data_IF_131511565364
#
_entry.id   IF_131511565364
#
_cell.length_a   1.000
_cell.length_b   1.000
_cell.length_c   1.000
_cell.angle_alpha   90.00
_cell.angle_beta   90.00
_cell.angle_gamma   90.00
#
_symmetry.space_group_name_H-M   'P 1'
#
loop_
_entity.id
_entity.type
_entity.pdbx_description
1 polymer ?
#
# COMPACT_ATOMS: atom_id res chain seq x y z
N UNK A 1 -7.57 9.12 -23.92
CA UNK A 1 -6.43 10.33 -23.37
C UNK A 1 -6.61 11.11 -22.20
N UNK A 2 -7.54 11.60 -22.27
CA UNK A 2 -7.95 12.72 -21.25
C UNK A 2 -8.10 12.20 -19.72
N UNK A 3 -8.77 10.87 -19.57
CA UNK A 3 -8.84 9.98 -17.61
C UNK A 3 -7.48 9.71 -17.57
N UNK A 4 -6.47 9.65 -18.20
CA UNK A 4 -5.16 9.27 -17.68
C UNK A 4 -4.45 10.71 -17.60
N UNK A 5 -4.99 11.62 -17.75
CA UNK A 5 -4.26 13.45 -17.01
C UNK A 5 -4.94 13.92 -16.08
N UNK A 6 -5.98 13.52 -15.91
CA UNK A 6 -7.05 13.93 -14.51
C UNK A 6 -6.08 13.52 -13.38
N UNK A 7 -6.15 11.82 -13.06
CA UNK A 7 -5.52 10.86 -12.30
C UNK A 7 -4.21 11.55 -12.06
N UNK A 8 -3.36 11.46 -12.98
CA UNK A 8 -1.49 11.95 -12.75
C UNK A 8 -1.51 13.20 -11.84
N UNK A 9 -3.00 13.89 -12.37
CA UNK A 9 -2.36 15.44 -11.95
C UNK A 9 -3.18 15.59 -10.14
N UNK A 10 -4.00 14.83 -10.16
CA UNK A 10 -4.41 14.45 -9.05
C UNK A 10 -3.59 14.03 -8.12
N UNK A 11 -2.81 12.96 -8.23
CA UNK A 11 -1.59 12.13 -8.10
C UNK A 11 -0.95 13.25 -7.10
N UNK A 12 -0.28 13.94 -8.42
CA UNK A 12 0.34 14.88 -7.95
C UNK A 12 -0.10 16.08 -6.75
N UNK A 13 -1.12 16.51 -6.75
CA UNK A 13 -1.70 17.68 -6.04
C UNK A 13 -1.73 16.96 -4.73
N UNK A 14 -2.24 15.79 -4.77
CA UNK A 14 -2.20 14.34 -3.13
C UNK A 14 -0.72 14.49 -2.63
N UNK A 15 0.09 14.10 -3.43
CA UNK A 15 1.78 14.04 -3.08
C UNK A 15 2.21 14.96 -2.82
N UNK A 16 2.04 16.31 -3.22
CA UNK A 16 2.52 17.73 -3.16
C UNK A 16 1.88 17.97 -1.28
N UNK A 17 0.32 18.21 -0.97
CA UNK A 17 0.21 18.32 -0.11
C UNK A 17 0.25 17.42 0.99
N UNK A 18 0.54 15.78 0.84
CA UNK A 18 1.00 15.01 1.32
C UNK A 18 2.43 15.65 2.20
N UNK A 19 3.48 16.23 1.23
CA UNK A 19 4.37 16.73 1.88
C UNK A 19 4.60 18.23 2.91
N UNK A 20 3.84 18.65 2.23
CA UNK A 20 3.41 20.15 3.19
C UNK A 20 3.14 20.03 4.10
N UNK A 21 2.07 19.03 4.34
CA UNK A 21 1.80 18.46 6.04
C UNK A 21 2.93 18.38 6.83
N UNK A 22 2.58 19.21 8.05
CA UNK A 22 3.88 19.23 9.28
C UNK A 22 3.96 18.41 9.80
N UNK A 23 2.32 17.32 10.14
CA UNK A 23 2.50 16.58 10.83
C UNK A 23 1.60 15.35 9.64
N UNK A 24 2.50 14.26 9.62
CA UNK A 24 1.66 13.07 9.18
C UNK A 24 1.72 11.92 9.80
N UNK A 25 0.28 11.22 10.15
CA UNK A 25 -0.63 10.44 10.88
C UNK A 25 -1.09 9.25 9.91
N UNK A 26 -1.12 7.79 10.38
CA UNK A 26 -1.74 7.26 9.99
C UNK A 26 -2.31 7.02 8.83
N UNK A 27 -3.77 8.15 9.17
CA UNK A 27 -4.71 8.42 8.06
C UNK A 27 -4.01 8.91 6.27
N UNK A 28 -3.08 9.90 6.79
CA UNK A 28 -2.51 10.65 5.74
C UNK A 28 -1.91 9.76 5.01
N UNK A 29 -1.38 8.79 5.38
CA UNK A 29 -0.57 7.49 5.23
C UNK A 29 -1.12 6.81 4.42
N UNK A 30 -2.16 5.82 4.86
CA UNK A 30 -2.53 4.73 4.27
C UNK A 30 -3.56 5.62 3.26
N UNK A 31 -4.46 7.27 2.99
CA UNK A 31 -4.99 7.34 2.07
C UNK A 31 -4.11 7.56 0.51
N UNK A 32 -2.93 8.03 0.88
CA UNK A 32 -1.46 7.73 -0.56
C UNK A 32 -1.58 5.98 -0.67
N UNK A 33 -1.25 5.40 0.43
CA UNK A 33 -0.85 3.98 -0.14
C UNK A 33 -2.43 3.11 -1.17
N UNK A 34 -3.71 3.19 -0.01
CA UNK A 34 -4.97 2.85 -0.87
C UNK A 34 -5.17 3.72 -2.10
N UNK A 35 -4.84 4.89 -2.36
CA UNK A 35 -4.97 5.88 -3.46
C UNK A 35 -3.96 5.95 -4.79
N UNK A 36 -3.13 5.53 -5.07
CA UNK A 36 -1.73 5.04 -5.45
C UNK A 36 -2.17 3.26 -5.46
N UNK A 37 -2.15 2.69 -5.33
CA UNK A 37 -2.77 1.12 -5.31
C UNK A 37 -4.38 0.76 -6.15
N UNK A 38 -4.92 1.19 -5.71
CA UNK A 38 -6.41 1.37 -6.54
C UNK A 38 -6.73 2.12 -7.66
N UNK A 39 -5.54 3.08 -8.34
CA UNK A 39 -5.48 3.17 -9.02
C UNK A 39 -3.91 2.82 -9.96
N UNK A 40 -3.98 2.04 -9.87
CA UNK A 40 -2.55 1.11 -10.29
C UNK A 40 -1.26 1.66 -10.13
N UNK A 41 -1.06 2.72 -9.69
CA UNK A 41 0.13 3.27 -9.25
C UNK A 41 1.12 2.38 -7.98
N UNK A 42 1.38 1.43 -8.50
CA UNK A 42 1.81 0.37 -7.26
C UNK A 42 3.36 0.21 -6.68
N UNK A 43 4.28 1.32 -7.84
CA UNK A 43 5.54 1.40 -7.11
C UNK A 43 5.47 2.28 -6.09
N UNK A 44 4.41 3.59 -6.88
CA UNK A 44 4.38 4.37 -5.06
C UNK A 44 3.21 4.12 -4.20
N UNK A 45 2.52 3.63 -4.60
CA UNK A 45 1.59 2.88 -3.35
C UNK A 45 2.76 2.27 -2.63
N UNK A 46 3.53 1.31 -3.14
CA UNK A 46 4.68 0.54 -1.93
C UNK A 46 6.05 1.61 -1.63
N UNK A 47 6.30 2.25 -2.56
CA UNK A 47 7.37 3.71 -1.60
C UNK A 47 6.18 4.58 -0.68
N UNK A 48 5.20 4.94 -0.31
CA UNK A 48 4.69 5.09 0.46
C UNK A 48 4.58 4.01 1.86
N UNK A 49 4.30 2.81 1.67
CA UNK A 49 4.39 2.22 2.44
C UNK A 49 5.46 1.85 3.26
N UNK A 50 6.69 2.03 2.45
CA UNK A 50 7.93 2.03 3.20
C UNK A 50 8.37 3.41 3.71
N UNK A 51 7.50 4.33 3.57
CA UNK A 51 7.62 5.49 3.87
C UNK A 51 7.06 5.53 5.43
N UNK A 52 5.82 5.24 5.95
CA UNK A 52 5.26 4.95 6.96
C UNK A 52 5.93 3.62 7.83
N UNK A 53 6.84 2.82 7.39
CA UNK A 53 7.73 1.99 8.16
C UNK A 53 8.54 2.42 8.77
N UNK A 54 9.14 3.76 7.95
CA UNK A 54 10.34 4.64 8.38
C UNK A 54 10.38 5.47 9.39
N UNK A 55 8.97 6.14 9.14
CA UNK A 55 8.72 6.68 10.16
C UNK A 55 8.55 6.09 11.67
N UNK A 56 8.63 4.64 11.19
CA UNK A 56 8.03 4.25 12.72
C UNK A 56 6.66 3.60 13.08
N UNK A 57 5.83 4.48 11.86
CA UNK A 57 4.32 4.45 12.00
C UNK A 57 4.28 2.68 12.19
N UNK A 58 2.78 1.90 12.90
CA UNK A 58 2.53 0.92 12.43
C UNK A 58 1.64 0.57 11.48
N UNK A 59 2.07 -0.31 10.23
CA UNK A 59 0.68 -0.75 9.12
C UNK A 59 -0.29 -1.60 10.31
N UNK A 60 -1.42 -1.12 9.98
CA UNK A 60 -2.75 -1.58 10.01
C UNK A 60 -3.27 -2.10 8.96
N UNK A 61 -4.74 -2.87 9.23
CA UNK A 61 -4.84 -3.45 7.93
C UNK A 61 -5.69 -2.73 7.08
N UNK A 62 -5.97 -1.59 6.61
CA UNK A 62 -5.77 -0.63 5.62
C UNK A 62 -4.46 -0.14 4.83
N UNK A 63 -3.52 -0.14 5.44
CA UNK A 63 -1.96 -0.12 4.93
C UNK A 63 -1.70 -1.32 4.50
N UNK A 64 -1.81 -2.55 4.74
CA UNK A 64 -1.56 -3.73 4.49
C UNK A 64 -2.45 -4.37 3.35
N UNK A 65 -4.00 -4.02 3.33
CA UNK A 65 -4.82 -3.81 1.95
C UNK A 65 -4.35 -3.48 1.00
N UNK A 66 -3.88 -2.04 1.33
CA UNK A 66 -3.52 -1.59 0.00
C UNK A 66 -2.16 -1.47 -0.26
N UNK A 67 -0.84 -2.62 0.10
CA UNK A 67 0.40 -2.41 -0.09
C UNK A 67 0.05 -4.06 -0.67
N UNK A 68 -0.67 -5.00 -0.24
CA UNK A 68 -0.61 -6.43 -0.50
C UNK A 68 -1.21 -6.38 -2.62
N UNK A 69 -2.01 -5.81 -2.58
CA UNK A 69 -1.93 -5.88 -4.02
C UNK A 69 -0.55 -5.21 -5.05
N UNK A 70 -0.21 -4.32 -4.48
CA UNK A 70 1.04 -3.66 -5.03
C UNK A 70 2.31 -5.03 -5.20
N UNK A 71 1.90 -5.51 -4.19
CA UNK A 71 3.35 -6.36 -4.50
C UNK A 71 3.04 -7.59 -5.59
N UNK A 72 1.56 -8.10 -5.33
CA UNK A 72 1.16 -9.18 -6.41
C UNK A 72 1.16 -9.27 -7.74
N UNK A 73 1.24 -7.26 -8.23
CA UNK A 73 0.80 -6.66 -9.66
C UNK A 73 2.72 -6.19 -9.96
N UNK A 74 3.36 -6.13 -9.23
CA UNK A 74 5.02 -5.76 -9.09
C UNK A 74 5.56 -7.38 -9.31
N UNK A 75 4.99 -8.22 -8.95
CA UNK A 75 5.65 -9.78 -8.88
C UNK A 75 6.90 -9.64 -7.64
N UNK A 76 6.52 -8.75 -6.23
CA UNK A 76 7.67 -8.75 -5.32
C UNK A 76 7.28 -9.86 -4.61
N UNK A 77 7.09 -11.04 -4.49
CA UNK A 77 7.16 -11.77 -3.94
C UNK A 77 7.92 -12.16 -2.64
N UNK A 78 9.07 -11.75 -2.44
CA UNK A 78 9.77 -11.73 -1.15
C UNK A 78 9.23 -10.39 -0.28
N UNK A 79 9.10 -9.55 -0.86
CA UNK A 79 8.22 -8.25 -0.11
C UNK A 79 7.11 -9.02 0.28
N UNK A 80 6.55 -9.40 0.33
CA UNK A 80 5.07 -10.41 -0.07
C UNK A 80 5.26 -11.30 0.78
N UNK A 81 6.56 -12.11 1.38
CA UNK A 81 6.24 -13.53 2.63
C UNK A 81 6.64 -12.28 3.51
N UNK A 82 7.57 -11.27 3.90
CA UNK A 82 7.88 -10.62 4.79
C UNK A 82 6.58 -9.58 5.42
N UNK A 83 5.49 -9.19 4.85
CA UNK A 83 4.63 -8.83 5.11
C UNK A 83 3.63 -10.01 5.54
N UNK A 84 3.72 -11.00 5.18
CA UNK A 84 2.78 -12.40 5.55
C UNK A 84 3.60 -12.55 7.29
N UNK A 85 4.82 -12.63 7.03
CA UNK A 85 5.38 -12.80 8.57
C UNK A 85 5.27 -11.47 9.65
N UNK A 86 5.23 -10.51 9.26
CA UNK A 86 4.33 -8.81 10.09
C UNK A 86 3.16 -9.98 10.56
N UNK A 87 1.89 -9.77 9.59
CA UNK A 87 0.83 -10.08 9.67
C UNK A 87 0.36 -11.66 10.47
N UNK A 88 0.94 -11.91 10.46
CA UNK A 88 1.12 -13.24 11.73
C UNK A 88 1.65 -12.76 12.67
N UNK A 89 2.68 -12.60 12.79
CA UNK A 89 3.31 -11.76 14.13
C UNK A 89 2.13 -11.03 14.96
N UNK A 90 1.43 -10.30 14.35
CA UNK A 90 0.30 -9.28 14.55
C UNK A 90 -1.02 -9.65 14.92
N UNK A 91 -1.52 -10.84 14.31
CA UNK A 91 -2.32 -11.96 14.51
C UNK A 91 -3.51 -10.99 13.48
N UNK A 92 -2.97 -10.46 12.49
CA UNK A 92 -3.79 -9.63 11.10
C UNK A 92 -4.66 -10.56 10.33
N UNK A 93 -3.96 -12.00 10.06
CA UNK A 93 -4.32 -12.82 9.47
C UNK A 93 -6.12 -12.83 10.01
N UNK A 94 -6.66 -12.74 11.16
CA UNK A 94 -7.59 -13.04 11.17
C UNK A 94 -8.92 -12.05 10.54
N UNK A 95 -8.37 -11.12 10.09
CA UNK A 95 -8.80 -10.02 9.69
C UNK A 95 -9.18 -10.20 8.09
N UNK A 96 -10.31 -10.26 7.96
CA UNK A 96 -11.00 -11.02 6.55
C UNK A 96 -10.26 -10.36 5.51
N UNK A 97 -10.38 -8.91 5.06
CA UNK A 97 -10.05 -7.80 4.29
C UNK A 97 -8.35 -8.24 4.10
N UNK A 98 -7.68 -8.41 4.60
CA UNK A 98 -6.21 -8.77 4.77
C UNK A 98 -5.92 -10.18 4.19
N UNK A 99 -6.88 -11.12 4.77
CA UNK A 99 -6.18 -12.41 4.46
C UNK A 99 -6.51 -13.09 3.10
N UNK A 100 -7.87 -11.98 2.86
CA UNK A 100 -7.79 -12.28 1.12
C UNK A 100 -6.60 -11.42 0.33
N UNK A 101 -6.71 -10.15 0.86
CA UNK A 101 -5.44 -9.76 0.26
C UNK A 101 -4.23 -10.66 0.12
N UNK A 102 -4.08 -11.42 1.02
CA UNK A 102 -2.28 -11.97 1.42
C UNK A 102 -2.72 -13.26 0.51
N UNK A 103 -3.82 -13.88 0.27
CA UNK A 103 -4.03 -14.78 -0.73
C UNK A 103 -3.67 -14.67 -2.00
N UNK A 104 -5.03 -13.49 -2.62
CA UNK A 104 -4.46 -12.61 -3.81
C UNK A 104 -2.73 -12.89 -3.93
N UNK A 105 -2.16 -11.83 -3.50
CA UNK A 105 -0.81 -11.80 -3.57
C UNK A 105 0.17 -13.19 -3.99
N UNK A 106 -0.06 -14.19 -3.08
CA UNK A 106 0.27 -15.97 -3.37
C UNK A 106 0.20 -15.92 -4.75
N UNK A 107 -1.35 -16.06 -4.85
CA UNK A 107 -1.57 -16.56 -5.97
C UNK A 107 -1.36 -15.58 -7.44
N UNK A 108 -0.76 -14.71 -7.39
CA UNK A 108 -0.10 -14.02 -9.20
C UNK A 108 1.41 -13.71 -8.78
N UNK A 109 2.04 -13.54 -7.25
CA UNK A 109 3.74 -13.80 -6.95
C UNK A 109 3.87 -15.44 -7.38
N UNK A 110 3.26 -16.07 -7.09
CA UNK A 110 3.59 -18.02 -6.62
C UNK A 110 3.45 -18.53 -8.03
N UNK A 111 3.23 -17.72 -9.23
CA UNK A 111 3.49 -18.59 -10.77
C UNK A 111 4.82 -18.78 -11.57
#
# INVERSE_FOLDING_TARGET
MLAGYKNSAEFGEAQRLFMEMERKDQVSWNTMIVGFSTHGHFEEAFIFFRGLMSEGIMPNEVSLTGVLPACAQMGAFESGKILHGFIQKTGMTRILPVANALLDMYTRCGK
#
